data_IF_161861071263
#
_entry.id   IF_161861071263
#
_cell.length_a   1.000
_cell.length_b   1.000
_cell.length_c   1.000
_cell.angle_alpha   90.00
_cell.angle_beta   90.00
_cell.angle_gamma   90.00
#
_symmetry.space_group_name_H-M   'P 1'
#
loop_
_entity.id
_entity.type
_entity.pdbx_description
1 polymer ?
#
# COMPACT_ATOMS: atom_id res chain seq x y z
N UNK A 1 8.37 -23.01 -2.53
CA UNK A 1 9.11 -22.16 -1.44
C UNK A 1 9.51 -21.42 -1.40
N UNK A 2 9.26 -20.11 -1.57
CA UNK A 2 10.58 -19.30 -1.82
C UNK A 2 10.91 -18.90 -0.48
N UNK A 3 12.12 -19.00 -0.68
CA UNK A 3 13.08 -18.66 0.56
C UNK A 3 13.78 -17.23 0.37
N UNK A 4 14.03 -16.45 -0.89
CA UNK A 4 14.70 -15.51 -1.14
C UNK A 4 13.54 -14.54 -1.55
N UNK A 5 12.81 -13.23 -0.63
CA UNK A 5 11.65 -12.66 -1.17
C UNK A 5 12.73 -11.34 -2.14
N UNK A 6 13.88 -11.31 -1.99
CA UNK A 6 14.60 -9.95 -2.42
C UNK A 6 14.44 -10.42 -3.70
N UNK A 7 14.38 -8.93 -4.69
CA UNK A 7 14.57 -8.72 -6.05
C UNK A 7 15.83 -8.35 -6.40
N UNK A 8 15.79 -8.10 -8.31
CA UNK A 8 17.31 -7.18 -8.65
C UNK A 8 18.26 -8.67 -8.71
N UNK A 9 18.70 -8.50 -9.73
CA UNK A 9 20.09 -8.98 -10.22
C UNK A 9 21.11 -10.33 -9.25
N UNK A 10 21.53 -9.26 -8.32
CA UNK A 10 21.89 -9.89 -6.99
C UNK A 10 20.82 -10.46 -6.06
N UNK A 11 19.61 -10.35 -6.09
CA UNK A 11 18.14 -10.64 -4.64
C UNK A 11 19.17 -10.12 -3.51
N UNK A 12 19.40 -9.22 -3.56
CA UNK A 12 20.24 -8.49 -2.40
C UNK A 12 19.08 -7.18 -1.63
N UNK A 13 18.24 -7.28 -3.03
CA UNK A 13 17.49 -5.82 -2.39
C UNK A 13 16.22 -6.53 -2.21
N UNK A 14 15.27 -5.81 -0.83
CA UNK A 14 13.96 -6.14 -0.64
C UNK A 14 12.95 -5.49 -1.99
N UNK A 15 12.09 -6.38 -2.15
CA UNK A 15 10.55 -5.85 -2.86
C UNK A 15 9.33 -5.24 -2.21
N UNK A 16 8.96 -4.54 -2.79
CA UNK A 16 7.53 -4.02 -1.90
C UNK A 16 6.22 -4.14 -2.77
N UNK A 17 6.79 -4.89 -4.21
CA UNK A 17 5.51 -5.74 -4.92
C UNK A 17 5.95 -6.77 -4.95
N UNK A 18 4.89 -7.60 -4.62
CA UNK A 18 4.70 -8.91 -5.39
C UNK A 18 3.91 -8.77 -6.90
N UNK A 19 4.97 -9.54 -8.14
CA UNK A 19 4.18 -9.59 -9.71
C UNK A 19 4.46 -10.57 -9.67
N UNK A 20 3.36 -11.13 -10.46
CA UNK A 20 3.01 -12.62 -11.37
C UNK A 20 2.16 -12.34 -12.63
N UNK A 21 3.32 -13.19 -13.19
CA UNK A 21 2.40 -13.19 -15.21
C UNK A 21 1.16 -13.71 -14.79
N UNK A 22 0.36 -13.29 -15.67
CA UNK A 22 -1.25 -14.24 -16.21
C UNK A 22 -0.74 -15.23 -16.36
N UNK A 23 -1.76 -16.36 -15.67
CA UNK A 23 -1.35 -17.55 -16.03
C UNK A 23 -2.40 -18.00 -17.51
N UNK A 24 -0.99 -17.95 -18.76
CA UNK A 24 -2.15 -18.16 -20.08
C UNK A 24 -1.22 -19.60 -21.16
N UNK A 25 -1.84 -20.06 -21.87
CA UNK A 25 -1.68 -20.55 -22.77
C UNK A 25 0.06 -19.63 -23.31
N UNK A 26 0.89 -20.15 -23.58
CA UNK A 26 1.68 -19.67 -23.80
C UNK A 26 2.42 -18.66 -23.05
N UNK A 27 3.21 -17.63 -24.43
CA UNK A 27 3.46 -15.99 -23.43
C UNK A 27 2.88 -15.34 -23.47
N UNK A 28 2.87 -14.56 -21.93
CA UNK A 28 2.10 -13.22 -22.07
C UNK A 28 3.15 -11.99 -21.39
N UNK A 29 3.10 -10.57 -21.49
CA UNK A 29 3.54 -9.74 -21.42
C UNK A 29 2.61 -8.88 -20.23
N UNK A 30 1.60 -9.67 -20.03
CA UNK A 30 1.06 -8.87 -18.63
C UNK A 30 1.17 -9.38 -17.47
N UNK A 31 1.44 -8.62 -16.77
CA UNK A 31 1.03 -9.46 -15.06
C UNK A 31 0.26 -8.57 -14.22
N UNK A 32 -0.02 -9.50 -13.02
CA UNK A 32 -0.82 -9.24 -12.30
C UNK A 32 0.50 -8.47 -11.26
N UNK A 33 0.16 -6.68 -10.54
CA UNK A 33 1.47 -6.52 -9.80
C UNK A 33 0.60 -5.63 -8.06
N UNK A 34 0.54 -6.20 -7.71
CA UNK A 34 0.12 -6.36 -5.59
C UNK A 34 1.15 -5.52 -4.95
N UNK A 35 0.82 -4.60 -4.04
CA UNK A 35 1.50 -4.24 -3.21
C UNK A 35 0.28 -4.01 -1.63
N UNK A 36 0.97 -3.78 -0.67
CA UNK A 36 0.06 -2.99 0.61
C UNK A 36 0.76 -1.92 1.58
N UNK A 37 0.20 -1.23 1.90
CA UNK A 37 0.12 -0.37 2.77
C UNK A 37 -0.62 -0.69 4.50
N UNK A 38 0.06 -0.27 4.75
CA UNK A 38 -0.07 -0.70 6.52
C UNK A 38 0.80 -0.02 7.85
N UNK A 39 0.77 1.02 8.77
CA UNK A 39 1.51 1.53 9.55
C UNK A 39 0.92 1.46 10.95
N UNK A 40 1.10 0.39 11.63
CA UNK A 40 0.20 0.07 12.99
C UNK A 40 0.48 0.94 13.59
N UNK A 41 1.58 1.98 13.93
CA UNK A 41 1.58 3.21 14.80
C UNK A 41 0.84 4.19 14.42
N UNK A 42 0.44 4.77 13.18
CA UNK A 42 -0.65 5.51 12.83
C UNK A 42 -2.40 4.92 12.69
N UNK A 43 -2.18 3.86 13.13
CA UNK A 43 -3.51 3.26 13.15
C UNK A 43 -4.05 3.16 14.89
N UNK A 44 -2.73 3.19 15.68
CA UNK A 44 -2.83 3.03 16.76
C UNK A 44 -3.48 4.65 17.32
N UNK A 45 -2.47 5.36 16.88
CA UNK A 45 -2.34 6.84 16.64
C UNK A 45 -4.46 7.64 16.11
N UNK A 46 -4.76 6.90 15.49
CA UNK A 46 -5.73 7.40 14.52
C UNK A 46 -6.07 6.34 13.58
N UNK A 47 -7.26 5.43 13.71
CA UNK A 47 -7.68 4.43 12.52
C UNK A 47 -7.83 4.95 11.15
N UNK A 48 -8.69 6.06 11.72
CA UNK A 48 -8.70 6.96 10.33
C UNK A 48 -7.95 7.51 9.64
N UNK A 49 -6.69 7.89 10.10
CA UNK A 49 -5.31 7.91 9.64
C UNK A 49 -4.67 7.36 9.07
N UNK A 50 -4.59 5.99 9.98
CA UNK A 50 -3.61 4.85 9.63
C UNK A 50 -4.89 3.99 8.39
N UNK A 51 -5.82 4.18 8.31
CA UNK A 51 -6.61 3.49 7.18
C UNK A 51 -6.34 4.10 5.61
N UNK A 52 -6.35 5.72 6.13
CA UNK A 52 -6.19 6.91 4.64
C UNK A 52 -4.70 6.70 4.21
N UNK A 53 -3.78 6.29 4.82
CA UNK A 53 -2.76 6.27 4.65
C UNK A 53 -2.02 4.78 3.78
N UNK A 54 -2.72 3.45 4.41
CA UNK A 54 -2.41 2.57 3.89
C UNK A 54 -2.82 2.08 2.80
N UNK A 55 -3.67 3.09 2.42
CA UNK A 55 -4.14 3.19 0.52
C UNK A 55 -3.12 4.01 -0.18
N UNK A 56 -2.61 5.13 0.57
CA UNK A 56 -1.39 6.10 -0.26
C UNK A 56 -0.09 4.96 -0.22
N UNK A 57 0.14 4.41 0.97
CA UNK A 57 1.92 3.51 1.10
C UNK A 57 1.37 2.92 -0.22
N UNK A 58 -0.04 1.54 -0.37
CA UNK A 58 -0.14 0.62 -1.56
C UNK A 58 -0.02 1.06 -2.75
N UNK A 59 -0.67 2.52 -2.91
CA UNK A 59 -0.64 3.20 -4.45
C UNK A 59 1.17 3.77 -4.51
N UNK A 60 1.60 4.29 -3.88
CA UNK A 60 3.01 4.51 -3.65
C UNK A 60 4.11 3.44 -3.91
N UNK A 61 3.83 2.32 -3.62
CA UNK A 61 4.94 0.87 -3.93
C UNK A 61 4.51 0.42 -5.07
N UNK A 62 3.19 1.02 -5.85
CA UNK A 62 3.09 0.17 -6.97
C UNK A 62 3.76 1.12 -7.98
N UNK A 63 3.21 2.68 -7.90
CA UNK A 63 3.89 3.26 -8.80
C UNK A 63 5.53 3.55 -8.82
N UNK A 64 6.18 3.27 -7.66
CA UNK A 64 7.52 3.46 -7.32
C UNK A 64 7.96 1.69 -8.45
N UNK A 65 6.99 1.01 -8.76
CA UNK A 65 7.92 -0.24 -9.40
C UNK A 65 7.02 -0.10 -10.66
N UNK A 66 6.46 0.63 -11.29
CA UNK A 66 6.44 0.94 -12.71
C UNK A 66 4.90 0.76 -12.92
N UNK A 67 4.04 0.34 -12.03
CA UNK A 67 2.52 0.49 -11.87
C UNK A 67 1.60 1.44 -11.84
N UNK A 68 0.52 1.39 -12.82
CA UNK A 68 -0.39 2.83 -13.03
C UNK A 68 -1.02 2.63 -11.72
N UNK A 69 -1.14 3.54 -10.81
CA UNK A 69 -2.07 3.32 -9.76
C UNK A 69 -3.62 3.92 -9.88
N UNK A 70 -3.80 4.42 -11.45
CA UNK A 70 -5.28 4.85 -11.89
C UNK A 70 -6.10 3.38 -12.24
N UNK A 71 -5.43 2.76 -12.34
CA UNK A 71 -5.68 1.07 -12.41
C UNK A 71 -6.00 -0.23 -11.12
N UNK A 72 -5.41 0.61 -10.18
CA UNK A 72 -5.42 -0.26 -9.43
C UNK A 72 -7.03 -0.40 -8.85
N UNK A 73 -7.06 -1.65 -8.22
CA UNK A 73 -8.36 -1.62 -7.41
C UNK A 73 -7.79 -2.64 -5.70
N UNK A 74 -8.66 -2.42 -4.56
CA UNK A 74 -8.61 -2.66 -3.32
C UNK A 74 -9.38 -3.57 -3.02
N UNK A 75 -8.62 -4.18 -1.79
CA UNK A 75 -9.08 -5.40 -1.05
C UNK A 75 -8.60 -4.89 0.85
N UNK A 76 -9.50 -4.86 1.33
CA UNK A 76 -8.95 -4.61 3.12
C UNK A 76 -9.03 -5.32 4.23
N UNK A 77 -8.32 -5.57 4.39
CA UNK A 77 -8.08 -6.40 5.74
C UNK A 77 -8.38 -5.42 6.77
N UNK A 78 -8.96 -6.33 7.82
CA UNK A 78 -8.92 -5.65 9.68
C UNK A 78 -9.27 -6.39 10.49
N UNK A 79 -8.51 -5.34 11.45
CA UNK A 79 -8.21 -6.98 12.61
C UNK A 79 -8.44 -5.74 13.81
N UNK A 80 -9.80 -5.88 14.63
CA UNK A 80 -9.67 -5.19 16.03
C UNK A 80 -10.04 -6.50 17.17
N UNK A 81 -10.46 -5.16 18.53
CA UNK A 81 -10.49 -5.89 19.73
C UNK A 81 -11.82 -6.27 19.83
N UNK A 82 -12.19 -7.25 20.47
CA UNK A 82 -13.60 -7.96 20.49
C UNK A 82 -14.50 -6.34 20.91
N UNK A 83 -15.48 -6.94 20.18
CA UNK A 83 -16.45 -5.79 20.05
C UNK A 83 -17.32 -6.20 21.72
N UNK A 84 -17.58 -4.83 21.80
CA UNK A 84 -18.23 -4.69 23.50
C UNK A 84 -19.24 -4.15 23.40
N UNK A 85 -20.23 -4.03 24.74
CA UNK A 85 -21.51 -2.42 24.95
C UNK A 85 -20.99 -1.36 25.02
N UNK A 86 -19.43 -1.07 25.05
CA UNK A 86 -18.82 0.41 24.80
C UNK A 86 -17.99 0.55 23.78
N UNK A 87 -19.12 2.01 23.64
CA UNK A 87 -18.90 2.62 21.75
C UNK A 87 -17.75 2.96 21.49
N UNK A 88 -16.63 2.61 22.14
CA UNK A 88 -15.42 3.23 21.94
C UNK A 88 -14.90 1.85 21.09
N UNK A 89 -15.13 0.49 21.18
CA UNK A 89 -14.81 -0.90 20.65
C UNK A 89 -15.21 -0.61 18.75
N UNK A 90 -16.59 0.13 18.85
CA UNK A 90 -17.35 -0.03 17.57
C UNK A 90 -16.61 1.34 16.89
N UNK A 91 -16.09 2.61 17.84
CA UNK A 91 -15.88 3.52 16.79
C UNK A 91 -14.53 3.49 16.31
N UNK A 92 -13.16 2.72 16.84
CA UNK A 92 -12.30 2.25 16.21
C UNK A 92 -12.39 2.12 14.74
N UNK A 93 -13.26 0.88 14.30
CA UNK A 93 -13.86 0.03 12.54
C UNK A 93 -14.35 1.20 11.74
N UNK A 94 -15.49 1.96 12.41
CA UNK A 94 -16.14 2.74 11.91
C UNK A 94 -14.99 3.86 11.55
N UNK A 95 -13.93 3.79 12.71
CA UNK A 95 -13.29 5.36 11.93
C UNK A 95 -11.99 4.71 11.12
N UNK A 96 -11.53 3.69 10.63
CA UNK A 96 -10.78 3.26 9.97
C UNK A 96 -11.65 2.97 8.24
N UNK A 97 -13.15 2.77 8.79
CA UNK A 97 -14.09 2.34 7.32
C UNK A 97 -13.84 3.88 6.88
N UNK A 98 -14.14 5.07 7.42
CA UNK A 98 -14.84 6.24 6.54
C UNK A 98 -12.63 6.60 6.32
N UNK A 99 -12.25 6.67 6.69
CA UNK A 99 -10.48 6.99 6.22
C UNK A 99 -10.29 6.23 5.49
N UNK A 100 -10.98 4.82 4.84
CA UNK A 100 -10.27 4.47 3.69
C UNK A 100 -11.48 4.64 2.71
N UNK A 101 -12.91 5.18 2.91
CA UNK A 101 -14.11 5.28 2.16
C UNK A 101 -13.33 6.93 1.53
N UNK A 102 -12.88 7.57 2.51
CA UNK A 102 -12.59 9.34 2.24
C UNK A 102 -10.87 9.18 0.75
N UNK A 103 -10.32 7.80 1.26
CA UNK A 103 -9.48 7.98 -0.21
C UNK A 103 -9.69 7.42 -1.03
N UNK A 104 -10.35 5.98 -1.01
CA UNK A 104 -11.48 5.54 -2.12
C UNK A 104 -11.68 6.27 -3.44
N UNK A 105 -12.77 7.54 -2.61
CA UNK A 105 -13.31 8.58 -3.27
C UNK A 105 -12.35 9.74 -4.00
N UNK A 106 -11.17 9.89 -3.11
CA UNK A 106 -10.45 10.92 -3.54
C UNK A 106 -9.42 10.33 -4.64
N UNK A 107 -9.41 9.07 -4.61
CA UNK A 107 -8.36 8.56 -5.24
C UNK A 107 -9.30 8.25 -7.01
N UNK A 108 -10.66 8.04 -6.69
CA UNK A 108 -11.76 7.24 -7.76
C UNK A 108 -11.42 5.49 -7.75
N UNK A 109 -10.78 4.82 -6.79
CA UNK A 109 -10.65 3.96 -6.70
C UNK A 109 -11.24 2.59 -5.48
N UNK A 110 -12.27 1.88 -6.35
CA UNK A 110 -12.96 0.75 -5.49
C UNK A 110 -12.21 -0.18 -4.61
N UNK A 111 -12.58 -0.42 -3.90
CA UNK A 111 -12.67 -1.60 -2.82
C UNK A 111 -13.16 -2.89 -3.92
N UNK A 112 -12.58 -3.64 -3.88
CA UNK A 112 -13.62 -4.98 -4.67
C UNK A 112 -14.17 -6.12 -3.26
N UNK A 113 -13.57 -6.28 -1.88
CA UNK A 113 -14.16 -6.85 -1.19
C UNK A 113 -13.14 -6.84 -0.16
N UNK A 114 -13.25 -7.17 0.89
CA UNK A 114 -12.14 -7.02 2.02
C UNK A 114 -13.03 -8.38 3.56
N UNK A 115 -12.06 -8.22 4.21
CA UNK A 115 -12.49 -9.14 5.66
C UNK A 115 -11.93 -8.80 7.07
N UNK A 116 -13.14 -8.57 7.56
CA UNK A 116 -13.47 -7.98 8.83
C UNK A 116 -13.07 -9.11 10.09
N UNK A 117 -12.04 -8.80 11.06
CA UNK A 117 -11.92 -9.78 12.49
C UNK A 117 -12.06 -8.89 13.39
N UNK A 118 -12.90 -8.44 14.24
CA UNK A 118 -13.87 -7.72 15.51
C UNK A 118 -13.71 -9.11 16.85
N UNK A 119 -12.74 -9.83 16.92
CA UNK A 119 -12.37 -10.67 17.90
C UNK A 119 -10.98 -10.78 18.55
N UNK A 120 -10.23 -9.66 18.22
CA UNK A 120 -8.67 -10.06 18.58
C UNK A 120 -8.49 -9.55 19.44
N UNK A 121 -9.04 -10.24 21.01
CA UNK A 121 -8.79 -9.85 22.35
C UNK A 121 -8.29 -11.54 23.20
N UNK A 122 -7.06 -11.08 23.79
CA UNK A 122 -6.84 -12.28 24.71
C UNK A 122 -6.91 -11.87 26.06
N UNK A 123 -7.24 -12.88 26.74
CA UNK A 123 -7.40 -12.83 28.43
C UNK A 123 -5.86 -13.08 28.74
N UNK A 124 -5.59 -12.58 29.43
CA UNK A 124 -4.57 -12.55 30.63
C UNK A 124 -4.81 -12.51 31.82
N UNK A 125 -3.61 -12.87 33.01
CA UNK A 125 -3.80 -12.75 34.41
C UNK A 125 -3.45 -11.71 34.85
N UNK A 126 -2.66 -10.88 34.10
CA UNK A 126 -2.87 -9.13 34.15
C UNK A 126 -3.59 -8.25 33.42
N UNK A 127 -4.99 -8.82 32.86
CA UNK A 127 -6.21 -8.33 31.91
C UNK A 127 -5.84 -8.74 30.22
N UNK A 128 -6.77 -7.77 29.37
CA UNK A 128 -6.90 -8.43 28.15
C UNK A 128 -5.54 -7.64 27.36
N UNK A 129 -4.98 -8.98 26.25
CA UNK A 129 -4.42 -8.14 25.00
C UNK A 129 -5.06 -7.58 24.14
N UNK A 130 -5.60 -6.07 23.63
CA UNK A 130 -6.18 -6.73 22.35
C UNK A 130 -5.16 -6.18 20.92
N UNK A 131 -5.40 -7.03 20.14
CA UNK A 131 -5.00 -6.09 18.84
C UNK A 131 -5.29 -4.75 18.42
N UNK A 132 -4.08 -3.68 18.53
CA UNK A 132 -4.20 -2.80 17.84
C UNK A 132 -4.82 -2.31 16.56
N UNK A 133 -5.74 -1.48 16.50
CA UNK A 133 -6.17 -1.33 15.14
C UNK A 133 -5.87 -1.62 13.96
N UNK A 134 -5.89 -2.33 13.06
CA UNK A 134 -5.48 -1.95 11.73
C UNK A 134 -6.56 -2.37 10.86
N UNK A 135 -5.97 -1.66 9.31
CA UNK A 135 -7.05 -1.55 8.53
C UNK A 135 -5.20 -1.70 7.17
N UNK A 136 -5.24 -2.86 6.43
CA UNK A 136 -4.22 -3.28 5.65
C UNK A 136 -5.14 -3.24 3.88
N UNK A 137 -4.45 -2.09 3.61
CA UNK A 137 -5.26 -1.96 2.07
C UNK A 137 -4.12 -2.65 0.84
N UNK A 138 -4.61 -3.73 0.83
CA UNK A 138 -4.19 -4.30 -0.19
C UNK A 138 -4.38 -3.71 -2.03
N UNK A 139 -3.64 -3.41 -2.59
CA UNK A 139 -3.55 -3.02 -4.28
C UNK A 139 -3.27 -3.81 -4.86
N UNK A 140 -3.77 -4.26 -6.03
CA UNK A 140 -3.59 -4.57 -6.99
C UNK A 140 -3.96 -4.18 -8.19
N UNK A 141 -2.89 -4.54 -9.52
CA UNK A 141 -3.56 -3.50 -10.71
C UNK A 141 -2.64 -4.31 -11.84
N UNK A 142 -2.90 -4.79 -12.90
CA UNK A 142 -2.33 -5.20 -14.50
C UNK A 142 -1.08 -4.68 -14.58
N UNK A 143 0.13 -4.48 -15.20
CA UNK A 143 1.04 -3.83 -15.67
C UNK A 143 1.76 -4.72 -16.97
N UNK A 144 2.22 -4.03 -17.90
CA UNK A 144 3.68 -4.72 -18.61
C UNK A 144 4.70 -4.92 -17.96
N UNK A 145 5.17 -6.29 -18.33
CA UNK A 145 6.70 -6.39 -17.79
C UNK A 145 7.00 -6.18 -17.88
N UNK A 146 7.59 -5.27 -19.32
CA UNK A 146 8.91 -3.97 -19.64
C UNK A 146 8.38 -2.76 -18.80
N UNK A 147 7.42 -2.62 -18.59
CA UNK A 147 7.08 -1.12 -17.28
C UNK A 147 7.72 -1.54 -16.12
N UNK A 148 8.21 -2.98 -15.35
CA UNK A 148 8.48 -3.22 -14.41
C UNK A 148 9.77 -2.51 -14.12
N UNK A 149 10.04 -2.03 -12.48
CA UNK A 149 11.76 -1.55 -12.38
C UNK A 149 11.73 -2.06 -11.28
N UNK A 150 12.61 -2.34 -10.84
CA UNK A 150 13.25 -3.22 -9.39
C UNK A 150 14.13 -2.10 -8.23
N UNK A 151 14.21 -2.32 -7.21
CA UNK A 151 14.64 -0.54 -6.27
C UNK A 151 15.94 -0.77 -6.23
N UNK A 152 16.58 -1.51 -6.50
CA UNK A 152 18.55 -1.61 -6.07
C UNK A 152 18.73 -0.56 -7.09
N UNK A 153 19.91 0.10 -7.05
CA UNK A 153 20.78 1.19 -7.65
C UNK A 153 21.04 0.40 -8.95
N UNK A 154 21.41 1.18 -10.47
CA UNK A 154 21.51 0.25 -11.70
C UNK A 154 22.90 0.59 -12.28
N UNK A 155 23.38 2.07 -11.68
CA UNK A 155 24.38 2.46 -12.55
C UNK A 155 25.41 3.58 -11.31
N UNK A 156 26.58 3.40 -11.16
CA UNK A 156 27.68 4.42 -10.69
C UNK A 156 27.59 5.67 -11.49
N UNK A 157 27.23 6.67 -10.20
CA UNK A 157 26.63 8.08 -11.22
C UNK A 157 25.13 8.15 -11.24
N UNK A 158 24.50 7.57 -10.69
CA UNK A 158 22.89 8.04 -11.09
C UNK A 158 22.74 8.56 -10.09
N UNK A 159 21.87 9.47 -10.17
CA UNK A 159 20.99 10.83 -9.03
C UNK A 159 20.23 10.10 -8.09
N UNK A 160 20.09 10.75 -7.11
CA UNK A 160 19.10 10.27 -6.40
C UNK A 160 18.34 11.63 -6.13
N UNK A 161 17.00 11.02 -6.08
CA UNK A 161 16.42 12.17 -5.67
C UNK A 161 15.34 11.73 -4.46
N UNK A 162 14.50 12.81 -3.53
CA UNK A 162 13.31 12.15 -2.51
C UNK A 162 12.03 13.28 -2.91
N UNK A 163 11.14 12.77 -3.62
CA UNK A 163 9.97 13.15 -3.90
C UNK A 163 9.36 13.22 -2.74
N UNK A 164 8.93 14.55 -1.80
CA UNK A 164 8.23 14.07 -0.41
C UNK A 164 6.74 14.65 -0.94
N UNK A 165 6.18 13.98 -0.08
CA UNK A 165 4.19 14.46 -0.14
C UNK A 165 4.30 15.54 1.29
N UNK A 166 3.40 16.28 1.61
CA UNK A 166 3.55 17.30 2.42
C UNK A 166 2.00 16.87 2.75
N UNK A 167 1.78 16.27 4.11
CA UNK A 167 0.09 16.20 4.76
C UNK A 167 -0.75 17.49 4.62
N UNK A 168 -1.51 17.53 4.34
CA UNK A 168 -2.76 19.18 5.05
C UNK A 168 -2.14 19.25 6.48
N UNK A 169 -2.66 20.28 7.01
CA UNK A 169 -2.91 21.13 8.13
C UNK A 169 -3.85 19.49 9.26
N UNK A 170 -4.91 19.10 9.02
CA UNK A 170 -5.48 17.76 9.22
C UNK A 170 -4.45 16.72 9.79
N UNK A 171 -3.54 16.69 8.80
CA UNK A 171 -2.48 15.43 8.71
C UNK A 171 -2.89 14.52 7.81
N UNK A 172 -3.85 14.86 7.06
CA UNK A 172 -4.88 13.97 6.13
C UNK A 172 -3.59 13.93 4.44
N UNK A 173 -3.92 12.87 4.12
CA UNK A 173 -3.10 13.18 2.75
C UNK A 173 -3.74 14.15 1.87
N UNK A 174 -2.42 15.16 1.06
CA UNK A 174 -2.60 15.72 0.20
C UNK A 174 -2.64 15.75 -0.98
N UNK A 175 -4.18 14.66 -1.46
CA UNK A 175 -4.48 13.40 -2.54
C UNK A 175 -3.87 14.42 -3.97
N UNK A 176 -3.66 16.03 -4.37
CA UNK A 176 -3.79 16.41 -5.34
C UNK A 176 -1.78 16.20 -5.76
N UNK A 177 -1.07 17.01 -4.65
CA UNK A 177 0.17 16.59 -4.62
C UNK A 177 0.40 14.99 -5.18
N UNK A 178 -0.22 14.36 -4.02
CA UNK A 178 0.03 12.28 -4.14
C UNK A 178 -0.17 12.19 -6.09
N UNK A 179 -1.32 12.84 -6.20
CA UNK A 179 -2.02 12.22 -7.97
C UNK A 179 -0.11 12.88 -8.85
N UNK A 180 -0.29 14.54 -8.51
CA UNK A 180 1.01 14.76 -9.61
C UNK A 180 1.81 14.27 -9.43
N UNK A 181 2.60 13.68 -7.91
CA UNK A 181 4.17 12.86 -8.15
C UNK A 181 3.64 11.85 -8.13
N UNK A 182 2.84 10.82 -8.33
CA UNK A 182 2.50 9.55 -8.93
C UNK A 182 2.88 9.60 -10.28
N UNK A 183 1.91 10.57 -11.20
CA UNK A 183 1.73 10.45 -12.98
C UNK A 183 3.04 11.13 -13.08
N UNK A 184 3.87 12.02 -12.36
CA UNK A 184 5.07 12.08 -12.64
C UNK A 184 6.09 11.01 -12.70
N UNK A 185 5.89 10.40 -11.78
CA UNK A 185 6.84 8.92 -11.25
C UNK A 185 6.76 8.13 -12.52
N UNK A 186 5.12 7.29 -12.76
CA UNK A 186 5.15 6.50 -13.46
C UNK A 186 5.69 7.10 -15.40
N UNK A 187 5.36 7.84 -15.19
CA UNK A 187 5.79 8.83 -16.89
C UNK A 187 7.52 8.37 -16.63
N UNK A 188 8.12 8.91 -15.84
CA UNK A 188 9.80 8.97 -16.05
C UNK A 188 9.89 6.95 -15.86
N UNK A 189 9.15 6.53 -15.01
CA UNK A 189 9.81 4.77 -15.01
C UNK A 189 9.59 4.37 -16.86
N UNK A 190 8.43 4.93 -17.50
CA UNK A 190 7.69 4.39 -18.72
C UNK A 190 8.98 4.93 -19.67
N UNK A 191 9.40 6.58 -19.94
CA UNK A 191 10.27 6.96 -20.56
C UNK A 191 11.91 6.63 -20.56
N UNK A 192 11.85 5.32 -19.42
CA UNK A 192 13.33 5.05 -18.88
C UNK A 192 14.06 6.20 -18.05
N UNK A 193 13.77 7.23 -17.72
CA UNK A 193 14.34 8.13 -16.93
C UNK A 193 14.48 8.08 -15.45
N UNK A 194 13.82 7.13 -14.82
CA UNK A 194 14.17 6.77 -13.73
C UNK A 194 13.75 5.06 -13.98
N UNK A 195 14.56 4.62 -13.20
CA UNK A 195 15.05 3.24 -13.41
C UNK A 195 15.41 2.35 -12.33
N UNK A 196 15.07 3.11 -11.22
CA UNK A 196 14.91 2.62 -9.72
C UNK A 196 14.10 3.18 -8.43
N UNK A 197 13.33 3.33 -7.90
CA UNK A 197 12.49 3.71 -6.98
C UNK A 197 11.95 3.13 -5.76
N UNK A 198 12.04 3.74 -4.73
CA UNK A 198 11.73 2.72 -3.87
C UNK A 198 10.33 3.81 -2.61
N UNK A 199 9.35 3.62 -2.24
CA UNK A 199 8.18 4.42 -1.70
C UNK A 199 8.49 3.94 -0.43
N UNK A 200 9.21 5.22 0.43
CA UNK A 200 9.68 5.55 1.82
C UNK A 200 8.45 5.51 2.55
N UNK A 201 8.35 5.25 3.64
CA UNK A 201 7.13 4.45 4.55
C UNK A 201 7.22 5.28 6.24
#
# INVERSE_FOLDING_TARGET
TVLMPFGGELQTTETQVSIQKLPVDGFTGTASMMAFGFNPDMCEWSPYHGAAYSFVEACSKVVAAGGDWRTMRFSCQEYFERMTSDFHTWGKPAAALLGALKMQEAFGLPSIGGKDSMSGSFETEHGPIHVPPTLIAFGITPVKVDNVISPEFKWEGDRLYLVRHTPLENRMPNVEQLKKNWNNIHARIKDGTIVAAWAVG
#
